data_IF_621837472784
#
_entry.id   IF_621837472784
#
_cell.length_a   1.000
_cell.length_b   1.000
_cell.length_c   1.000
_cell.angle_alpha   90.00
_cell.angle_beta   90.00
_cell.angle_gamma   90.00
#
_symmetry.space_group_name_H-M   'P 1'
#
loop_
_entity.id
_entity.type
_entity.pdbx_description
1 polymer ?
#
# COMPACT_ATOMS: atom_id res chain seq x y z
N UNK A 1 -8.42 -5.72 57.67
CA UNK A 1 -9.22 -5.37 56.42
C UNK A 1 -8.87 -4.47 55.61
N UNK A 2 -8.14 -4.35 54.67
CA UNK A 2 -7.12 -3.65 53.59
C UNK A 2 -8.27 -2.97 52.40
N UNK A 3 -8.98 -2.10 52.76
CA UNK A 3 -9.45 -1.53 50.97
C UNK A 3 -8.68 -1.04 50.29
N UNK A 4 -8.17 -1.57 49.31
CA UNK A 4 -7.55 -1.34 47.95
C UNK A 4 -8.07 -0.08 46.89
N UNK A 5 -7.47 1.10 47.16
CA UNK A 5 -8.14 1.81 45.99
C UNK A 5 -7.59 1.39 44.72
N UNK A 6 -8.46 1.23 43.93
CA UNK A 6 -7.91 1.98 42.57
C UNK A 6 -7.57 2.91 41.78
N UNK A 7 -6.00 2.78 40.74
CA UNK A 7 -5.41 3.84 40.78
C UNK A 7 -6.26 4.30 39.66
N UNK A 8 -5.91 5.78 39.66
CA UNK A 8 -6.14 7.03 38.83
C UNK A 8 -6.38 6.40 37.11
N UNK A 9 -7.09 6.83 36.49
CA UNK A 9 -7.09 6.86 34.99
C UNK A 9 -5.71 7.31 34.40
N UNK A 10 -5.11 6.94 33.51
CA UNK A 10 -3.85 7.57 32.97
C UNK A 10 -4.12 8.51 31.76
N UNK A 11 -3.52 10.16 31.67
CA UNK A 11 -4.10 10.45 30.86
C UNK A 11 -4.23 10.63 29.78
N UNK A 12 -4.02 9.84 28.69
CA UNK A 12 -4.80 9.25 27.68
C UNK A 12 -5.88 8.81 27.16
N UNK A 13 -6.68 8.58 28.23
CA UNK A 13 -7.94 8.09 28.66
C UNK A 13 -9.63 9.53 28.26
N UNK A 14 -8.45 10.60 28.45
CA UNK A 14 -9.30 11.81 28.27
C UNK A 14 -8.66 12.65 27.19
N UNK A 15 -9.82 12.64 26.34
CA UNK A 15 -9.75 13.48 25.12
C UNK A 15 -8.89 12.99 23.49
N UNK A 16 -9.87 12.02 22.71
CA UNK A 16 -9.10 12.09 21.24
C UNK A 16 -10.83 10.93 20.79
N UNK A 17 -11.45 12.12 20.84
CA UNK A 17 -12.85 11.14 20.20
C UNK A 17 -12.54 9.78 19.07
N UNK A 18 -12.86 8.76 19.42
CA UNK A 18 -12.47 7.76 18.65
C UNK A 18 -13.24 7.93 17.37
N UNK A 19 -12.82 7.90 16.19
CA UNK A 19 -13.58 8.07 14.93
C UNK A 19 -15.13 7.50 14.72
N UNK A 20 -16.07 7.97 14.58
CA UNK A 20 -17.81 7.34 14.94
C UNK A 20 -17.84 6.14 13.97
N UNK A 21 -18.51 5.43 14.59
CA UNK A 21 -19.01 4.37 13.76
C UNK A 21 -19.33 4.51 12.30
N UNK A 22 -19.65 5.76 12.20
CA UNK A 22 -20.30 6.10 10.77
C UNK A 22 -19.07 6.17 9.79
N UNK A 23 -18.37 7.15 10.55
CA UNK A 23 -17.32 7.39 9.60
C UNK A 23 -16.19 6.42 9.48
N UNK A 24 -15.82 5.24 10.44
CA UNK A 24 -15.00 4.24 9.30
C UNK A 24 -15.72 3.19 8.76
N UNK A 25 -17.33 3.24 8.85
CA UNK A 25 -17.71 2.63 7.70
C UNK A 25 -17.93 3.10 6.65
N UNK A 26 -17.91 4.57 6.61
CA UNK A 26 -17.87 5.42 5.41
C UNK A 26 -16.60 5.48 4.87
N UNK A 27 -15.82 5.63 5.30
CA UNK A 27 -14.02 5.42 4.91
C UNK A 27 -14.00 3.63 4.38
N UNK A 28 -14.67 2.94 5.36
CA UNK A 28 -14.45 0.83 5.00
C UNK A 28 -15.25 1.11 3.39
N UNK A 29 -16.28 2.30 3.36
CA UNK A 29 -17.28 1.95 1.80
C UNK A 29 -16.45 2.48 0.65
N UNK A 30 -15.76 3.93 1.24
CA UNK A 30 -14.93 4.46 -0.08
C UNK A 30 -13.79 3.21 -0.15
N UNK A 31 -13.10 2.98 0.71
CA UNK A 31 -11.98 2.04 0.95
C UNK A 31 -12.07 0.46 0.11
N UNK A 32 -13.39 0.23 0.25
CA UNK A 32 -14.18 -1.24 -0.09
C UNK A 32 -14.55 -0.96 -1.72
N UNK A 33 -15.06 0.18 -2.44
CA UNK A 33 -15.15 0.95 -3.21
C UNK A 33 -14.31 0.99 -4.10
N UNK A 34 -13.43 2.13 -3.55
CA UNK A 34 -11.60 1.43 -4.49
C UNK A 34 -11.42 0.25 -4.79
N UNK A 35 -11.67 -0.52 -3.85
CA UNK A 35 -11.16 -2.20 -3.68
C UNK A 35 -11.53 -2.94 -5.10
N UNK A 36 -12.99 -2.64 -5.19
CA UNK A 36 -14.12 -2.93 -6.22
C UNK A 36 -13.54 -2.82 -8.12
N UNK A 37 -12.79 -1.60 -7.85
CA UNK A 37 -12.13 -1.25 -9.37
C UNK A 37 -10.78 -2.43 -9.52
N UNK A 38 -10.20 -2.52 -8.07
CA UNK A 38 -8.80 -3.63 -8.25
C UNK A 38 -8.91 -5.19 -8.18
N UNK A 39 -9.04 -5.48 -9.28
CA UNK A 39 -9.78 -7.04 -9.67
C UNK A 39 -8.78 -7.83 -8.54
N UNK A 40 -9.83 -8.82 -8.13
CA UNK A 40 -9.66 -9.59 -7.21
C UNK A 40 -8.04 -10.99 -8.09
N UNK A 41 -7.55 -11.20 -7.60
CA UNK A 41 -6.76 -11.61 -7.48
C UNK A 41 -7.19 -13.24 -6.68
N UNK A 42 -6.78 -14.34 -6.93
CA UNK A 42 -7.93 -15.38 -6.40
C UNK A 42 -7.99 -16.02 -4.91
N UNK A 43 -9.04 -15.71 -4.44
CA UNK A 43 -9.39 -16.03 -2.92
C UNK A 43 -8.51 -17.03 -2.87
N UNK A 44 -8.05 -17.58 -1.09
CA UNK A 44 -7.46 -18.89 -1.37
C UNK A 44 -8.99 -19.86 -1.36
N UNK A 45 -8.79 -20.97 -2.11
CA UNK A 45 -10.10 -21.91 -1.87
C UNK A 45 -10.07 -22.96 -0.65
N UNK A 46 -10.69 -22.75 0.08
CA UNK A 46 -10.96 -24.27 1.04
C UNK A 46 -9.82 -25.68 0.62
N UNK A 47 -9.37 -26.20 1.62
CA UNK A 47 -8.58 -27.42 1.23
C UNK A 47 -9.96 -28.62 1.20
N UNK A 48 -10.07 -29.38 0.30
CA UNK A 48 -10.36 -30.82 0.03
C UNK A 48 -9.71 -31.80 0.59
N UNK A 49 -10.08 -32.64 1.20
CA UNK A 49 -10.20 -34.10 1.94
C UNK A 49 -9.21 -34.98 1.00
N UNK A 50 -8.09 -35.12 1.01
CA UNK A 50 -7.75 -36.75 0.89
C UNK A 50 -7.74 -37.12 -0.43
N UNK A 51 -6.68 -36.48 -0.78
CA UNK A 51 -5.73 -36.89 -2.19
C UNK A 51 -4.29 -37.93 -1.30
N UNK A 52 -4.00 -39.12 -1.82
CA UNK A 52 -2.75 -39.84 -0.87
C UNK A 52 -1.92 -39.18 -1.94
N UNK A 53 -0.80 -39.42 -0.86
CA UNK A 53 0.76 -38.54 -1.02
C UNK A 53 1.70 -39.16 -1.84
N UNK A 54 1.87 -38.77 -3.10
CA UNK A 54 2.86 -39.28 -4.23
C UNK A 54 4.19 -39.11 -3.55
N UNK A 55 5.18 -40.19 -2.88
CA UNK A 55 6.07 -39.35 -2.56
C UNK A 55 6.97 -38.91 -3.19
N UNK A 56 7.32 -38.99 -4.70
CA UNK A 56 7.51 -38.20 -5.63
C UNK A 56 7.27 -36.57 -6.14
N UNK A 57 6.29 -35.83 -4.94
CA UNK A 57 5.73 -34.61 -5.08
C UNK A 57 7.32 -33.68 -5.27
N UNK A 58 7.55 -33.64 -6.71
CA UNK A 58 8.31 -32.34 -6.88
C UNK A 58 7.76 -31.36 -6.11
N UNK A 59 9.47 -30.76 -5.47
CA UNK A 59 9.12 -29.67 -4.79
C UNK A 59 9.28 -28.75 -6.48
N UNK A 60 8.13 -28.08 -6.42
CA UNK A 60 7.55 -27.08 -7.70
C UNK A 60 8.85 -25.92 -7.27
N UNK A 61 9.39 -25.78 -8.49
CA UNK A 61 10.54 -24.75 -7.90
C UNK A 61 9.94 -23.46 -8.06
N UNK A 62 10.39 -22.37 -7.16
CA UNK A 62 9.89 -21.42 -6.86
C UNK A 62 9.16 -20.73 -8.22
N UNK A 63 8.39 -19.68 -8.21
CA UNK A 63 7.55 -19.47 -9.07
C UNK A 63 8.88 -18.45 -9.93
N UNK A 64 9.09 -18.50 -11.62
CA UNK A 64 10.06 -17.47 -12.21
C UNK A 64 9.82 -16.60 -12.36
N UNK A 65 10.89 -15.60 -12.58
CA UNK A 65 10.75 -13.98 -12.59
C UNK A 65 9.26 -13.90 -13.12
N UNK A 66 8.96 -14.79 -14.45
CA UNK A 66 8.16 -14.43 -15.54
C UNK A 66 6.67 -14.81 -15.01
N UNK A 67 6.59 -15.59 -14.20
CA UNK A 67 5.17 -16.14 -13.55
C UNK A 67 5.01 -15.19 -12.51
N UNK A 68 6.10 -14.92 -11.73
CA UNK A 68 5.63 -13.54 -10.32
C UNK A 68 5.53 -12.21 -11.34
N UNK A 69 6.08 -11.52 -12.41
CA UNK A 69 5.58 -10.51 -13.32
C UNK A 69 4.26 -10.71 -13.70
N UNK A 70 3.65 -11.79 -14.73
CA UNK A 70 2.15 -12.12 -14.91
C UNK A 70 1.35 -12.20 -13.82
N UNK A 71 1.77 -12.42 -12.38
CA UNK A 71 0.92 -12.26 -11.49
C UNK A 71 0.67 -10.53 -11.10
N UNK A 72 1.56 -10.53 -10.81
CA UNK A 72 2.04 -9.46 -9.78
C UNK A 72 2.52 -8.11 -10.36
N UNK A 73 2.41 -7.69 -11.67
CA UNK A 73 2.60 -6.41 -12.36
C UNK A 73 1.63 -5.47 -12.27
N UNK A 74 0.52 -5.64 -12.19
CA UNK A 74 -0.87 -5.32 -12.38
C UNK A 74 -1.10 -4.61 -10.65
N UNK A 75 -1.28 -5.46 -9.96
CA UNK A 75 -0.78 -5.08 -8.31
C UNK A 75 0.01 -4.30 -7.88
N UNK A 76 1.32 -3.95 -8.27
CA UNK A 76 2.64 -3.48 -8.11
C UNK A 76 2.68 -1.98 -8.51
N UNK A 77 1.66 -1.85 -9.82
CA UNK A 77 1.28 -0.55 -10.55
C UNK A 77 0.56 0.15 -9.68
N UNK A 78 -0.77 -0.57 -9.00
CA UNK A 78 -1.66 0.12 -8.64
C UNK A 78 -0.90 0.70 -7.54
N UNK A 79 -0.28 -0.47 -6.52
CA UNK A 79 0.30 0.29 -5.68
C UNK A 79 1.26 1.74 -6.08
N UNK A 80 2.04 1.47 -6.78
CA UNK A 80 3.26 2.85 -7.60
C UNK A 80 2.23 3.39 -7.83
N UNK A 81 1.19 3.98 -8.69
CA UNK A 81 0.37 5.12 -8.99
C UNK A 81 -0.15 5.68 -7.48
N UNK A 82 -0.92 5.28 -6.09
CA UNK A 82 -0.86 5.35 -5.30
C UNK A 82 0.50 5.92 -4.79
N UNK A 83 1.19 5.94 -5.22
CA UNK A 83 2.45 6.39 -4.64
C UNK A 83 2.97 7.75 -5.41
N UNK A 84 3.05 7.70 -6.50
CA UNK A 84 3.72 8.60 -7.53
C UNK A 84 2.48 8.93 -8.35
N UNK A 85 1.13 9.09 -8.20
CA UNK A 85 0.53 10.13 -8.46
C UNK A 85 0.18 9.97 -10.12
N UNK A 86 1.14 8.93 -10.74
CA UNK A 86 0.85 9.35 -12.41
C UNK A 86 1.27 7.57 -13.04
N UNK A 87 0.51 7.50 -14.03
CA UNK A 87 0.32 6.13 -14.25
C UNK A 87 1.78 5.52 -15.42
N UNK A 88 2.42 6.19 -15.86
CA UNK A 88 3.72 6.44 -16.84
C UNK A 88 4.75 6.06 -15.53
N UNK A 89 4.81 6.67 -14.70
CA UNK A 89 6.12 7.02 -13.50
C UNK A 89 5.76 5.59 -13.03
N UNK A 90 4.63 4.95 -12.58
CA UNK A 90 4.14 3.94 -11.65
C UNK A 90 4.65 2.58 -12.19
N UNK A 91 4.53 2.61 -13.95
CA UNK A 91 5.20 1.75 -14.88
C UNK A 91 6.56 1.28 -15.00
N UNK A 92 7.35 2.55 -14.60
CA UNK A 92 8.89 2.75 -14.91
C UNK A 92 9.22 2.23 -13.13
N UNK A 93 8.51 2.79 -12.26
CA UNK A 93 8.99 2.19 -11.02
C UNK A 93 8.70 0.77 -10.65
N UNK A 94 7.87 0.01 -11.20
CA UNK A 94 7.51 -1.69 -11.31
C UNK A 94 8.74 -1.96 -12.28
N UNK A 95 8.58 -1.56 -13.37
CA UNK A 95 9.90 -2.02 -14.51
C UNK A 95 11.40 -2.11 -13.41
N UNK A 96 11.76 -0.79 -13.31
CA UNK A 96 13.13 -0.82 -12.37
C UNK A 96 13.13 -1.66 -11.16
N UNK A 97 11.52 -1.92 -10.48
CA UNK A 97 11.73 -3.49 -9.52
C UNK A 97 12.02 -4.53 -9.99
N UNK A 98 11.03 -4.98 -11.03
CA UNK A 98 11.72 -5.90 -11.59
C UNK A 98 12.79 -6.23 -12.16
N UNK A 99 13.31 -5.06 -12.44
CA UNK A 99 14.93 -5.59 -13.26
C UNK A 99 16.30 -5.38 -12.34
N UNK A 100 16.01 -5.00 -11.32
CA UNK A 100 16.48 -4.73 -9.84
C UNK A 100 16.72 -6.17 -9.39
N UNK A 101 15.18 -6.89 -9.16
CA UNK A 101 14.98 -8.51 -8.92
C UNK A 101 15.94 -9.32 -9.39
N UNK A 102 15.85 -9.28 -11.01
CA UNK A 102 16.41 -10.04 -12.50
C UNK A 102 17.66 -10.37 -12.11
N UNK A 103 18.22 -8.80 -11.72
CA UNK A 103 19.76 -8.47 -11.95
C UNK A 103 20.38 -9.15 -10.80
N UNK A 104 19.78 -9.22 -10.02
CA UNK A 104 20.38 -9.49 -8.51
C UNK A 104 20.23 -11.74 -8.34
N UNK A 105 18.90 -11.70 -8.78
CA UNK A 105 18.50 -13.09 -8.17
C UNK A 105 18.49 -13.93 -9.60
N UNK A 106 18.39 -13.52 -10.70
CA UNK A 106 18.10 -14.34 -11.43
C UNK A 106 16.61 -14.79 -12.19
N UNK A 107 16.04 -15.67 -12.90
CA UNK A 107 14.62 -15.98 -13.59
C UNK A 107 14.68 -16.66 -12.46
N UNK A 108 15.18 -17.53 -11.61
CA UNK A 108 14.49 -18.77 -10.80
C UNK A 108 14.72 -18.44 -9.26
N UNK A 109 14.48 -16.82 -8.56
CA UNK A 109 14.75 -16.19 -7.48
C UNK A 109 14.67 -17.11 -6.55
N UNK A 110 15.58 -18.46 -6.62
CA UNK A 110 15.80 -19.53 -5.13
C UNK A 110 16.59 -19.16 -4.18
N UNK A 111 16.94 -18.09 -4.20
CA UNK A 111 17.89 -17.66 -3.25
C UNK A 111 17.07 -16.10 -2.08
N UNK A 112 16.23 -16.64 -2.46
CA UNK A 112 14.88 -15.12 -2.02
C UNK A 112 13.56 -16.28 -1.57
N UNK A 113 13.59 -15.66 0.09
CA UNK A 113 12.59 -16.56 0.82
C UNK A 113 10.92 -16.14 0.40
N UNK A 114 10.97 -14.72 0.14
CA UNK A 114 9.50 -13.81 -0.35
C UNK A 114 10.25 -12.99 -1.64
N UNK A 115 9.96 -13.51 -2.54
CA UNK A 115 10.03 -12.31 -3.76
C UNK A 115 9.17 -11.40 -3.66
N UNK A 116 7.53 -11.73 -2.99
CA UNK A 116 6.37 -10.57 -3.68
C UNK A 116 6.90 -9.67 -2.23
N UNK A 117 7.31 -9.64 -1.09
CA UNK A 117 7.80 -8.67 0.29
C UNK A 117 9.03 -8.43 -0.33
N UNK A 118 10.21 -8.77 -1.55
CA UNK A 118 11.07 -7.90 -1.94
C UNK A 118 10.48 -6.99 -2.73
N UNK A 119 9.96 -7.38 -3.66
CA UNK A 119 9.14 -6.52 -4.93
C UNK A 119 8.42 -5.09 -4.14
N UNK A 120 7.96 -5.52 -3.27
CA UNK A 120 6.81 -4.57 -2.59
C UNK A 120 7.77 -3.21 -1.81
N UNK A 121 8.95 -4.15 -1.13
CA UNK A 121 9.73 -3.13 -0.59
C UNK A 121 10.57 -2.25 -1.45
N UNK A 122 10.92 -2.78 -3.00
CA UNK A 122 11.56 -2.35 -4.16
C UNK A 122 10.76 -0.79 -4.76
N UNK A 123 9.63 -1.67 -4.80
CA UNK A 123 8.56 -0.52 -5.22
C UNK A 123 8.32 0.62 -4.34
N UNK A 124 8.31 0.47 -3.36
CA UNK A 124 7.89 1.92 -2.15
C UNK A 124 9.74 2.61 -2.77
N UNK A 125 10.82 1.61 -2.23
CA UNK A 125 12.05 2.67 -2.24
C UNK A 125 12.04 3.36 -3.24
N UNK A 126 11.75 3.06 -5.10
CA UNK A 126 11.89 3.49 -6.08
C UNK A 126 10.99 4.42 -5.76
N UNK A 127 9.94 4.47 -5.79
CA UNK A 127 9.13 5.31 -5.87
C UNK A 127 9.55 6.67 -4.98
N UNK A 128 9.99 6.09 -3.52
CA UNK A 128 10.58 7.30 -3.12
C UNK A 128 11.65 8.16 -3.66
N UNK A 129 12.74 7.62 -4.38
CA UNK A 129 13.81 8.02 -5.42
C UNK A 129 13.25 9.16 -6.49
N UNK A 130 11.98 8.37 -6.57
CA UNK A 130 11.59 9.32 -7.91
C UNK A 130 10.94 10.39 -7.15
N UNK A 131 9.98 10.10 -6.28
CA UNK A 131 9.63 11.87 -5.43
C UNK A 131 10.89 12.63 -4.94
N UNK A 132 11.41 11.98 -4.14
CA UNK A 132 12.79 12.82 -3.89
C UNK A 132 13.58 13.64 -5.05
N UNK A 133 14.28 12.64 -5.97
CA UNK A 133 14.28 13.29 -7.49
C UNK A 133 13.54 14.84 -8.03
N UNK A 134 12.51 14.56 -8.12
CA UNK A 134 10.99 15.44 -8.58
C UNK A 134 11.11 16.60 -7.76
N UNK A 135 11.28 16.30 -6.14
CA UNK A 135 11.47 17.97 -5.80
C UNK A 135 12.84 18.17 -5.81
N UNK A 136 13.78 17.75 -5.85
CA UNK A 136 15.27 18.63 -6.29
C UNK A 136 14.92 18.88 -7.22
N UNK A 137 14.29 18.49 -8.45
CA UNK A 137 14.20 19.29 -9.84
C UNK A 137 13.04 20.46 -10.11
N UNK A 138 12.83 20.20 -9.21
CA UNK A 138 11.58 21.54 -8.79
C UNK A 138 11.98 22.82 -7.94
N UNK A 139 13.01 22.50 -7.16
CA UNK A 139 13.57 23.48 -6.55
C UNK A 139 14.69 24.41 -7.26
N UNK A 140 15.12 23.40 -8.23
CA UNK A 140 16.13 24.34 -9.09
C UNK A 140 15.78 24.40 -10.71
N UNK A 141 14.30 24.25 -10.96
CA UNK A 141 14.21 24.54 -12.30
C UNK A 141 12.72 25.91 -12.09
N UNK A 142 12.53 26.63 -12.45
CA UNK A 142 11.57 27.53 -12.61
C UNK A 142 10.34 26.77 -12.81
N UNK A 143 9.46 26.76 -12.04
CA UNK A 143 7.69 26.08 -12.45
C UNK A 143 7.59 25.40 -14.07
N UNK A 144 7.66 24.32 -14.70
CA UNK A 144 6.63 24.04 -15.69
C UNK A 144 5.30 23.72 -15.65
N UNK A 145 4.46 24.60 -16.77
CA UNK A 145 3.23 24.90 -16.46
C UNK A 145 2.95 23.02 -15.70
N UNK A 146 1.41 23.39 -15.27
CA UNK A 146 0.84 22.54 -14.45
C UNK A 146 0.51 21.12 -15.90
N UNK A 147 1.04 20.27 -15.51
CA UNK A 147 1.05 18.61 -16.60
C UNK A 147 -0.66 18.35 -16.16
N UNK A 148 -1.86 18.75 -16.60
CA UNK A 148 -3.20 18.26 -16.25
C UNK A 148 -3.09 17.19 -16.91
N UNK A 149 -2.96 15.97 -16.72
CA UNK A 149 -3.02 14.47 -17.44
C UNK A 149 -4.40 14.64 -18.42
N UNK A 150 -3.61 13.98 -19.73
CA UNK A 150 -4.60 14.11 -20.98
C UNK A 150 -5.88 13.17 -20.62
N UNK A 151 -6.89 13.53 -21.01
CA UNK A 151 -8.64 13.65 -20.67
C UNK A 151 -9.04 11.97 -20.98
N UNK A 152 -8.01 11.53 -21.87
CA UNK A 152 -8.51 10.07 -22.96
C UNK A 152 -7.66 8.65 -22.14
N UNK A 153 -7.35 8.89 -21.18
CA UNK A 153 -7.21 7.20 -20.22
C UNK A 153 -8.27 7.15 -19.37
N UNK A 154 -9.29 7.00 -19.84
CA UNK A 154 -10.76 6.98 -18.66
C UNK A 154 -11.04 5.47 -18.78
N UNK A 155 -10.15 3.93 -18.33
CA UNK A 155 -10.61 2.93 -18.05
C UNK A 155 -10.23 2.15 -16.45
N UNK A 156 -10.32 2.98 -15.93
CA UNK A 156 -9.86 2.86 -14.71
C UNK A 156 -10.02 3.59 -13.66
N UNK A 157 -10.77 4.68 -13.29
CA UNK A 157 -10.83 5.97 -12.46
C UNK A 157 -12.31 6.69 -12.43
N UNK A 158 -13.61 5.82 -12.11
CA UNK A 158 -14.97 6.55 -11.77
C UNK A 158 -14.30 7.76 -10.82
N UNK A 159 -15.25 8.79 -11.25
CA UNK A 159 -14.85 10.30 -10.08
C UNK A 159 -14.40 9.99 -8.61
N UNK A 160 -15.88 9.15 -7.98
CA UNK A 160 -15.52 8.36 -6.57
C UNK A 160 -13.26 8.33 -6.33
N UNK A 161 -13.35 7.75 -7.53
CA UNK A 161 -11.60 7.31 -7.43
C UNK A 161 -10.74 8.26 -7.29
N UNK A 162 -10.83 9.79 -8.08
CA UNK A 162 -9.92 10.87 -8.12
C UNK A 162 -9.97 11.97 -6.91
N UNK A 163 -11.84 11.81 -6.22
CA UNK A 163 -12.21 12.01 -4.93
C UNK A 163 -10.54 11.30 -3.67
N UNK A 164 -10.40 9.87 -3.75
CA UNK A 164 -9.71 9.43 -2.89
C UNK A 164 -8.20 9.54 -3.41
N UNK A 165 -7.74 9.68 -4.52
CA UNK A 165 -6.27 10.14 -4.92
C UNK A 165 -6.18 11.56 -4.59
N UNK A 166 -7.35 12.12 -4.53
CA UNK A 166 -6.74 14.03 -4.01
C UNK A 166 -6.76 13.76 -2.69
N UNK A 167 -7.28 12.72 -1.76
CA UNK A 167 -7.23 12.78 0.05
C UNK A 167 -6.00 12.52 0.40
N UNK A 168 -6.09 11.43 -0.10
CA UNK A 168 -4.52 10.28 -0.64
C UNK A 168 -3.07 12.05 -0.70
N UNK A 169 -3.36 12.95 -1.40
CA UNK A 169 -2.19 13.27 -1.88
C UNK A 169 -2.21 14.19 -0.39
N UNK A 170 -3.08 14.89 0.41
CA UNK A 170 -3.05 15.37 1.49
C UNK A 170 -2.19 15.32 2.53
N UNK A 171 -1.95 13.44 2.74
CA UNK A 171 -1.01 13.09 3.36
C UNK A 171 0.68 13.39 3.42
N UNK A 172 0.84 13.29 4.40
CA UNK A 172 2.49 12.79 4.68
C UNK A 172 2.97 12.10 3.48
N UNK A 173 4.16 11.71 3.57
CA UNK A 173 4.73 10.27 2.25
C UNK A 173 4.34 8.89 3.66
N UNK A 174 4.82 9.55 4.61
CA UNK A 174 4.89 8.20 5.07
C UNK A 174 3.38 7.81 5.86
N UNK A 175 2.21 8.66 6.17
CA UNK A 175 1.26 8.42 6.45
C UNK A 175 0.24 7.75 4.86
N UNK A 176 0.43 8.29 3.99
CA UNK A 176 0.45 7.64 2.86
C UNK A 176 0.80 6.12 2.93
N UNK A 177 1.92 6.18 2.31
CA UNK A 177 2.90 4.54 2.56
C UNK A 177 2.15 3.91 3.19
N UNK A 178 1.45 4.12 4.60
CA UNK A 178 0.80 3.20 5.32
C UNK A 178 -0.52 2.48 5.16
N UNK A 179 -0.94 3.90 4.85
CA UNK A 179 -2.45 3.37 4.43
C UNK A 179 -2.51 2.36 2.96
N UNK A 180 -1.83 2.99 1.99
CA UNK A 180 -1.78 2.43 0.73
C UNK A 180 -1.25 0.74 1.12
N UNK A 181 -0.26 0.85 1.73
CA UNK A 181 0.12 -0.61 2.03
C UNK A 181 -0.82 -1.63 3.10
N UNK A 182 -1.69 -0.67 3.89
CA UNK A 182 -2.53 -1.68 4.96
C UNK A 182 -3.81 -2.07 3.96
N UNK A 183 -4.02 -0.85 3.01
CA UNK A 183 -5.48 -1.04 2.45
C UNK A 183 -5.68 -1.41 0.89
N UNK A 184 -4.94 -1.28 0.09
CA UNK A 184 -4.51 -1.94 -1.09
C UNK A 184 -3.59 -3.13 -1.59
N UNK A 185 -2.17 -2.98 -0.30
CA UNK A 185 -1.65 -4.32 -0.45
C UNK A 185 -1.55 -5.10 0.81
N UNK A 186 -3.40 -5.12 1.38
CA UNK A 186 -3.28 -6.23 2.57
C UNK A 186 -2.76 -6.94 3.19
N UNK A 187 -1.87 -5.83 3.15
CA UNK A 187 -0.27 -6.03 4.20
C UNK A 187 -0.62 -6.16 6.34
N UNK A 188 -0.49 -6.87 7.20
CA UNK A 188 -0.52 -6.83 8.60
C UNK A 188 1.14 -5.99 8.49
N UNK A 189 0.09 -5.26 10.21
CA UNK A 189 1.06 -3.98 10.59
C UNK A 189 2.63 -4.73 10.73
N UNK A 190 2.77 -5.87 11.18
CA UNK A 190 4.52 -6.12 11.33
C UNK A 190 4.71 -6.58 9.30
N UNK A 191 4.41 -6.69 8.74
CA UNK A 191 4.79 -6.78 7.34
C UNK A 191 5.21 -4.80 6.60
N UNK A 192 4.25 -4.11 7.09
CA UNK A 192 4.21 -2.68 6.82
C UNK A 192 5.35 -2.64 7.64
N UNK A 193 5.49 -2.86 9.10
CA UNK A 193 6.84 -2.30 9.89
C UNK A 193 8.11 -3.00 9.22
N UNK A 194 8.31 -4.58 8.34
CA UNK A 194 9.39 -4.52 7.57
C UNK A 194 9.60 -3.69 6.57
N UNK A 195 8.92 -3.36 5.20
CA UNK A 195 8.35 -3.12 4.23
C UNK A 195 9.38 -1.58 4.54
N UNK A 196 8.87 -0.64 5.49
CA UNK A 196 9.05 0.94 5.87
C UNK A 196 10.42 0.92 6.51
N UNK A 197 10.59 -0.17 6.93
CA UNK A 197 11.97 0.08 8.23
C UNK A 197 11.25 0.65 9.68
N UNK A 198 10.22 0.62 10.04
CA UNK A 198 9.74 0.83 11.13
C UNK A 198 9.34 -0.34 12.06
N UNK A 199 9.46 0.50 13.58
CA UNK A 199 8.42 -0.26 14.55
C UNK A 199 6.75 -0.77 14.34
N UNK A 200 6.27 -1.45 14.66
CA UNK A 200 4.81 -2.12 14.71
C UNK A 200 3.84 -0.54 15.26
N UNK A 201 4.92 0.28 16.53
CA UNK A 201 3.84 0.85 17.06
C UNK A 201 4.19 2.02 16.25
N UNK A 202 5.19 2.41 15.71
CA UNK A 202 4.96 3.56 14.70
C UNK A 202 3.82 3.31 13.41
N UNK A 203 3.69 2.23 13.23
CA UNK A 203 3.05 1.79 11.76
C UNK A 203 1.74 1.92 12.44
N UNK A 204 1.14 1.49 13.42
CA UNK A 204 -0.11 2.04 14.57
C UNK A 204 -0.37 3.43 14.11
N UNK A 205 0.36 3.97 15.50
CA UNK A 205 0.16 5.40 15.38
C UNK A 205 0.28 6.49 14.19
N UNK A 206 0.90 5.87 13.01
CA UNK A 206 0.79 6.94 12.01
C UNK A 206 -0.42 6.19 11.21
N UNK A 207 -0.84 5.54 11.17
CA UNK A 207 -2.28 4.45 10.60
C UNK A 207 -3.37 5.40 11.01
N UNK A 208 -3.25 5.83 12.88
CA UNK A 208 -4.52 6.53 13.29
C UNK A 208 -4.14 7.93 12.78
N UNK A 209 -3.15 8.71 13.11
CA UNK A 209 -2.51 10.29 12.20
C UNK A 209 -3.38 10.28 10.90
N UNK A 210 -3.38 9.33 9.63
CA UNK A 210 -3.27 9.06 8.72
C UNK A 210 -5.30 9.24 8.40
N UNK A 211 -5.79 8.20 9.58
CA UNK A 211 -7.06 8.21 9.41
C UNK A 211 -8.19 9.22 9.57
N UNK A 212 -7.56 9.87 10.57
CA UNK A 212 -8.11 11.60 11.31
C UNK A 212 -7.69 12.34 10.60
N UNK A 213 -6.55 12.58 9.83
CA UNK A 213 -6.24 13.58 8.43
C UNK A 213 -6.72 13.53 7.32
N UNK A 214 -7.47 12.12 6.74
CA UNK A 214 -8.67 12.15 5.96
C UNK A 214 -9.75 12.05 6.59
N UNK A 215 -10.34 12.07 7.42
CA UNK A 215 -11.20 12.22 8.40
C UNK A 215 -11.68 13.71 8.07
N UNK A 216 -10.73 14.72 8.55
CA UNK A 216 -10.93 15.99 8.75
C UNK A 216 -10.93 16.37 7.55
N UNK A 217 -10.53 16.17 6.34
CA UNK A 217 -10.24 16.45 4.80
C UNK A 217 -11.79 16.02 3.91
N UNK A 218 -12.24 15.42 4.14
CA UNK A 218 -13.83 14.48 3.45
C UNK A 218 -14.83 14.91 4.49
N UNK A 219 -14.48 15.81 5.74
CA UNK A 219 -15.48 16.65 6.83
C UNK A 219 -15.84 17.66 5.94
N UNK A 220 -14.59 18.48 5.60
CA UNK A 220 -14.48 20.08 4.72
C UNK A 220 -15.33 20.23 3.67
N UNK A 221 -15.20 18.80 2.91
CA UNK A 221 -15.88 18.48 1.75
C UNK A 221 -17.31 18.97 1.85
N UNK A 222 -17.96 18.74 2.67
CA UNK A 222 -19.50 19.14 2.90
C UNK A 222 -20.03 20.56 3.34
#
# INVERSE_FOLDING_TARGET
>A
MTTATPPAALPWQRAGTAPSPTFRRRLARVLARARLGAGTGPATAPAAPGRPLDPAAVLEPPPGIEELYHHRRLSLVRLAVLLVDDLPTAEDVVQDAFTALFRRHGHRLAALDDPEAYLRTSVVNTARSVLRRRRTVRAHVPAPEEHVPAPEEDVLLHEEHREVLAALRTLTRRQREVLVLRYWSHLTEAEIAATLGLSRGTVKSTASRALDALGRRLEGLR
#
